data_IF_298507445472
#
_entry.id   IF_298507445472
#
_cell.length_a   1.000
_cell.length_b   1.000
_cell.length_c   1.000
_cell.angle_alpha   90.00
_cell.angle_beta   90.00
_cell.angle_gamma   90.00
#
_symmetry.space_group_name_H-M   'P 1'
#
loop_
_entity.id
_entity.type
_entity.pdbx_description
1 polymer ?
#
# COMPACT_ATOMS: atom_id res chain seq x y z
N UNK A 1 4.20 -16.38 -22.11
CA UNK A 1 4.62 -15.33 -21.56
C UNK A 1 3.84 -15.25 -20.01
N UNK A 2 4.77 -15.78 -19.09
CA UNK A 2 3.92 -16.22 -17.70
C UNK A 2 3.97 -14.82 -16.90
N UNK A 3 2.79 -14.28 -16.27
CA UNK A 3 2.94 -13.32 -15.51
C UNK A 3 3.38 -13.80 -14.00
N UNK A 4 4.44 -13.90 -13.15
CA UNK A 4 4.97 -13.74 -12.31
C UNK A 4 3.79 -12.87 -11.12
N UNK A 5 3.16 -13.61 -10.62
CA UNK A 5 2.42 -13.23 -9.16
C UNK A 5 3.33 -13.80 -7.91
N UNK A 6 4.28 -12.59 -7.33
CA UNK A 6 5.36 -13.14 -5.98
C UNK A 6 4.49 -13.41 -5.22
N UNK A 7 4.04 -14.85 -4.86
CA UNK A 7 3.22 -14.85 -3.70
C UNK A 7 4.48 -15.24 -2.77
N UNK A 8 4.52 -14.51 -1.55
CA UNK A 8 5.45 -15.07 -0.43
C UNK A 8 4.74 -15.19 0.34
N UNK A 9 4.40 -16.79 1.06
CA UNK A 9 3.86 -17.50 1.48
C UNK A 9 4.56 -18.06 3.07
N UNK A 10 3.96 -16.98 4.21
CA UNK A 10 4.49 -17.85 5.59
C UNK A 10 3.36 -18.27 6.58
N UNK A 11 3.59 -19.90 6.75
CA UNK A 11 2.65 -19.93 7.71
C UNK A 11 3.37 -19.88 9.16
N UNK A 12 2.55 -19.33 10.20
CA UNK A 12 3.11 -19.17 11.42
C UNK A 12 1.93 -19.90 12.46
N UNK A 13 2.24 -21.49 12.59
CA UNK A 13 1.32 -21.96 13.48
C UNK A 13 1.81 -21.15 15.25
N UNK A 14 0.42 -21.32 15.83
CA UNK A 14 0.78 -20.41 16.80
C UNK A 14 0.63 -21.35 18.55
N UNK A 15 1.91 -20.78 19.19
CA UNK A 15 1.87 -21.65 20.31
C UNK A 15 0.84 -21.47 21.76
N UNK A 16 -0.55 -22.71 21.77
CA UNK A 16 -1.22 -22.37 22.43
C UNK A 16 -1.00 -22.73 24.17
N UNK A 17 -0.74 -21.74 25.39
CA UNK A 17 -1.44 -22.27 26.87
C UNK A 17 -2.37 -21.38 27.46
N UNK A 18 -2.98 -21.93 27.74
CA UNK A 18 -4.57 -21.51 28.10
C UNK A 18 -3.86 -21.27 29.85
N UNK A 19 -4.82 -20.34 30.17
CA UNK A 19 -5.29 -19.27 31.39
C UNK A 19 -6.97 -19.19 31.24
N UNK A 20 -7.85 -19.84 32.17
CA UNK A 20 -8.66 -19.35 32.64
C UNK A 20 -8.50 -17.81 33.33
N UNK A 21 -8.77 -16.43 32.86
CA UNK A 21 -8.91 -15.60 33.95
C UNK A 21 -10.23 -14.82 34.12
N UNK A 22 -10.69 -15.28 35.46
CA UNK A 22 -12.39 -14.64 35.57
C UNK A 22 -12.00 -13.54 35.70
N UNK A 23 -12.40 -12.11 34.72
CA UNK A 23 -12.66 -10.99 34.60
C UNK A 23 -13.27 -10.00 35.22
N UNK A 24 -13.23 -9.62 36.75
CA UNK A 24 -13.66 -8.76 37.77
C UNK A 24 -13.89 -7.32 36.66
N UNK A 25 -15.26 -7.20 36.31
CA UNK A 25 -15.98 -6.34 35.77
C UNK A 25 -16.17 -4.64 35.78
N UNK A 26 -15.47 -4.36 37.11
CA UNK A 26 -15.22 -3.39 37.78
C UNK A 26 -14.66 -2.82 37.63
N UNK A 27 -13.12 -2.67 36.54
CA UNK A 27 -12.37 -1.93 36.63
C UNK A 27 -11.75 -1.92 34.75
N UNK A 28 -12.39 -1.38 34.44
CA UNK A 28 -12.64 -0.66 33.17
C UNK A 28 -11.99 0.57 33.50
N UNK A 29 -10.75 0.51 32.68
CA UNK A 29 -10.28 2.32 32.65
C UNK A 29 -10.66 2.93 31.52
N UNK A 30 -11.14 3.99 31.83
CA UNK A 30 -11.57 5.33 30.87
C UNK A 30 -11.13 5.43 29.84
N UNK A 31 -10.66 4.40 28.74
CA UNK A 31 -10.72 5.14 27.11
C UNK A 31 -11.45 4.72 26.53
N UNK A 32 -12.53 6.21 26.06
CA UNK A 32 -12.42 6.15 24.93
C UNK A 32 -13.36 7.75 24.34
N UNK A 33 -13.09 8.52 23.96
CA UNK A 33 -13.67 8.74 22.45
C UNK A 33 -12.80 8.80 21.39
N UNK A 34 -12.93 8.05 20.82
CA UNK A 34 -11.83 7.94 19.40
C UNK A 34 -11.00 6.64 19.73
N UNK A 35 -11.58 5.30 19.46
CA UNK A 35 -10.37 4.25 19.31
C UNK A 35 -9.02 4.47 19.56
N UNK A 36 -8.38 4.47 19.72
CA UNK A 36 -6.60 5.22 20.03
C UNK A 36 -6.23 3.83 19.28
N UNK A 37 -5.50 3.41 18.43
CA UNK A 37 -5.04 2.62 17.28
C UNK A 37 -3.80 2.02 18.31
N UNK A 38 -3.82 1.00 18.40
CA UNK A 38 -2.66 0.40 19.17
C UNK A 38 -1.72 0.06 17.98
N UNK A 39 -0.55 1.70 17.96
CA UNK A 39 0.19 1.30 17.05
C UNK A 39 1.70 0.97 18.02
N UNK A 40 2.40 -0.31 17.50
CA UNK A 40 3.31 -0.87 17.49
C UNK A 40 4.76 -0.74 17.01
N UNK A 41 5.93 -0.90 17.88
CA UNK A 41 7.37 -1.04 16.94
C UNK A 41 7.37 -2.34 15.89
N UNK A 42 7.48 -2.79 14.74
CA UNK A 42 7.72 -3.55 14.48
C UNK A 42 6.25 -4.04 13.28
N UNK A 43 5.02 -3.43 13.31
CA UNK A 43 3.92 -3.43 13.18
C UNK A 43 4.67 -3.34 11.42
N UNK A 44 3.46 -3.89 10.40
CA UNK A 44 3.83 -3.96 8.86
C UNK A 44 2.26 -3.58 8.15
N UNK A 45 2.29 -2.74 7.57
CA UNK A 45 1.19 -2.89 6.66
C UNK A 45 1.60 -3.08 5.06
N UNK A 46 0.43 -3.45 4.42
CA UNK A 46 0.72 -3.67 3.07
C UNK A 46 -0.51 -3.19 1.80
N UNK A 47 -0.09 -2.69 1.04
CA UNK A 47 -1.22 -2.45 0.02
C UNK A 47 -0.40 -2.30 -1.28
N UNK A 48 -1.35 -3.00 -2.46
CA UNK A 48 -1.02 -3.41 -4.05
C UNK A 48 -2.06 -2.66 -4.67
N UNK A 49 -1.68 -2.16 -5.81
CA UNK A 49 -2.27 -1.97 -7.18
C UNK A 49 -1.88 -1.73 -8.65
N UNK A 50 -2.72 -2.59 -9.30
CA UNK A 50 -1.87 -2.77 -10.35
C UNK A 50 -2.11 -1.60 -11.44
N UNK A 51 -1.19 -0.56 -11.76
CA UNK A 51 -1.34 1.01 -12.65
C UNK A 51 -1.48 0.08 -14.08
N UNK A 52 -2.26 0.98 -14.59
CA UNK A 52 -2.86 0.29 -15.90
C UNK A 52 -2.46 1.84 -16.71
N UNK A 53 -1.87 2.09 -18.20
CA UNK A 53 -2.33 3.27 -19.00
C UNK A 53 -4.09 3.85 -18.85
N UNK A 54 -4.76 3.22 -17.95
CA UNK A 54 -6.21 4.47 -17.77
C UNK A 54 -5.58 5.32 -16.81
N UNK A 55 -4.67 4.47 -15.63
CA UNK A 55 -4.62 5.06 -14.10
C UNK A 55 -3.52 6.39 -14.90
N UNK A 56 -2.83 6.05 -16.01
CA UNK A 56 -1.49 7.07 -16.35
C UNK A 56 -2.50 8.48 -17.01
N UNK A 57 -3.14 8.06 -17.84
CA UNK A 57 -4.19 9.12 -18.63
C UNK A 57 -4.98 9.81 -17.47
N UNK A 58 -5.67 9.36 -16.99
CA UNK A 58 -6.46 9.29 -15.85
C UNK A 58 -5.88 10.49 -14.81
N UNK A 59 -4.49 10.24 -14.32
CA UNK A 59 -3.82 10.87 -13.65
C UNK A 59 -3.05 11.96 -14.45
N UNK A 60 -2.54 12.35 -15.77
CA UNK A 60 -2.13 13.10 -16.31
C UNK A 60 -3.43 13.88 -16.59
N UNK A 61 -4.99 13.28 -16.84
CA UNK A 61 -5.95 14.60 -16.90
C UNK A 61 -6.09 15.31 -15.70
N UNK A 62 -5.84 14.75 -14.65
CA UNK A 62 -6.29 15.84 -13.09
C UNK A 62 -5.14 16.43 -12.79
N UNK A 63 -4.04 15.68 -12.84
CA UNK A 63 -2.61 16.92 -12.61
C UNK A 63 -2.18 17.89 -13.48
N UNK A 64 -2.59 17.72 -14.90
CA UNK A 64 -1.59 18.23 -16.28
C UNK A 64 -0.45 17.51 -16.32
N UNK A 65 -0.18 16.65 -16.00
CA UNK A 65 1.35 15.95 -16.17
C UNK A 65 1.35 15.31 -17.32
N UNK A 66 1.51 15.81 -18.57
CA UNK A 66 1.69 15.08 -19.66
C UNK A 66 3.19 15.15 -20.24
N UNK A 67 3.83 15.05 -18.92
CA UNK A 67 5.17 14.31 -19.45
C UNK A 67 5.59 13.13 -20.52
N UNK A 68 6.26 13.49 -20.91
CA UNK A 68 6.23 12.28 -22.54
C UNK A 68 6.77 11.07 -22.24
N UNK A 69 7.45 10.85 -20.62
CA UNK A 69 7.76 9.81 -20.12
C UNK A 69 7.25 8.71 -20.11
N UNK A 70 5.39 9.45 -19.77
CA UNK A 70 4.27 8.14 -19.46
C UNK A 70 3.62 8.04 -20.82
N UNK A 71 4.01 8.30 -21.66
CA UNK A 71 3.28 8.43 -22.97
C UNK A 71 3.94 8.30 -24.35
N UNK A 72 5.02 8.08 -24.41
CA UNK A 72 5.92 8.37 -25.93
C UNK A 72 7.23 7.31 -25.52
N UNK A 73 7.10 5.83 -26.49
CA UNK A 73 7.99 4.79 -26.66
C UNK A 73 9.39 5.65 -27.27
N UNK A 74 9.18 6.20 -28.20
CA UNK A 74 10.17 6.79 -28.87
C UNK A 74 11.24 7.69 -28.05
N UNK A 75 10.50 8.56 -27.15
CA UNK A 75 11.31 8.84 -26.37
C UNK A 75 11.75 8.52 -25.19
N UNK A 76 11.29 7.59 -24.55
CA UNK A 76 11.92 6.53 -23.10
C UNK A 76 12.93 5.59 -23.94
N UNK A 77 12.87 5.20 -25.31
CA UNK A 77 13.63 4.47 -25.76
C UNK A 77 15.16 4.95 -25.69
N UNK A 78 14.91 6.52 -25.35
CA UNK A 78 16.75 7.14 -25.40
C UNK A 78 17.03 7.44 -24.30
N UNK A 79 16.10 6.85 -23.19
CA UNK A 79 16.49 7.03 -21.74
C UNK A 79 17.06 6.04 -21.24
N UNK A 80 17.44 5.89 -19.84
CA UNK A 80 17.86 4.53 -19.72
C UNK A 80 16.94 3.71 -18.97
N UNK A 81 15.51 4.58 -19.28
CA UNK A 81 14.41 3.49 -18.16
C UNK A 81 14.21 2.45 -19.94
N UNK A 82 14.13 2.78 -20.78
CA UNK A 82 13.75 2.22 -21.95
C UNK A 82 12.23 1.99 -22.22
N UNK A 83 11.51 2.15 -21.20
CA UNK A 83 9.98 2.01 -21.34
C UNK A 83 9.21 2.98 -20.56
N UNK A 84 7.82 2.78 -20.84
CA UNK A 84 7.02 3.87 -20.33
C UNK A 84 7.07 4.02 -18.80
N UNK A 85 7.21 4.57 -17.89
CA UNK A 85 7.31 4.63 -16.15
C UNK A 85 5.36 5.34 -16.15
N UNK A 86 5.21 4.88 -15.10
CA UNK A 86 3.92 5.71 -14.46
C UNK A 86 4.44 6.94 -13.57
N UNK A 87 3.36 8.27 -13.24
CA UNK A 87 3.71 9.27 -12.39
C UNK A 87 4.06 9.09 -11.50
N UNK A 88 5.46 9.48 -10.67
CA UNK A 88 5.62 9.06 -9.01
C UNK A 88 4.52 9.45 -8.42
N UNK A 89 3.90 10.35 -8.62
CA UNK A 89 2.32 10.89 -7.72
C UNK A 89 1.44 9.83 -7.57
N UNK A 90 1.38 9.11 -8.23
CA UNK A 90 0.70 7.71 -8.34
C UNK A 90 0.81 6.90 -7.04
N UNK A 91 2.11 6.59 -7.33
CA UNK A 91 2.76 5.76 -5.97
C UNK A 91 2.72 6.49 -4.89
N UNK A 92 2.80 7.94 -4.90
CA UNK A 92 2.40 8.25 -3.97
C UNK A 92 1.04 8.49 -3.26
N UNK A 93 0.14 8.48 -4.16
CA UNK A 93 -1.24 8.43 -3.80
C UNK A 93 -1.78 7.08 -2.91
N UNK A 94 -0.83 5.97 -4.01
CA UNK A 94 -1.29 4.73 -3.06
C UNK A 94 -0.24 4.72 -1.55
N UNK A 95 0.67 4.95 -1.24
CA UNK A 95 1.19 4.92 -0.26
C UNK A 95 0.60 5.73 0.84
N UNK A 96 -0.25 7.31 0.66
CA UNK A 96 -0.98 7.65 1.50
C UNK A 96 -2.18 7.09 1.55
N UNK A 97 -3.01 6.29 0.54
CA UNK A 97 -3.77 5.27 1.17
C UNK A 97 -3.75 4.46 2.03
N UNK A 98 -2.19 4.22 2.12
CA UNK A 98 -1.93 3.12 3.18
C UNK A 98 -1.61 3.09 4.39
N UNK A 99 -1.13 4.77 4.77
CA UNK A 99 -0.72 5.56 6.15
C UNK A 99 -1.66 6.35 6.71
N UNK A 100 -2.18 7.06 5.99
CA UNK A 100 -3.31 8.44 6.14
C UNK A 100 -4.35 7.93 6.71
N UNK A 101 -5.30 6.79 6.23
CA UNK A 101 -6.25 6.58 6.54
C UNK A 101 -6.30 6.52 8.37
#
# INVERSE_FOLDING_TARGET
>A
MTMGTCLLRWNALSPTLGGIMNADRTKRKPSDPGGAMDIGVGQKAQRSMTVTQDTVRGYAKLTGDYNPLHFDIEFTSKTRFERLMAQGGITTGLLHALVAM
#
